data_IF_650539176943
#
_entry.id   IF_650539176943
#
_cell.length_a   1.000
_cell.length_b   1.000
_cell.length_c   1.000
_cell.angle_alpha   90.00
_cell.angle_beta   90.00
_cell.angle_gamma   90.00
#
_symmetry.space_group_name_H-M   'P 1'
#
loop_
_entity.id
_entity.type
_entity.pdbx_description
1 polymer ?
#
# COMPACT_ATOMS: atom_id res chain seq x y z
N UNK A 1 -7.66 11.46 25.03
CA UNK A 1 -8.27 11.71 23.65
C UNK A 1 -8.40 10.46 22.63
N UNK A 2 -9.29 9.99 22.13
CA UNK A 2 -9.09 9.00 20.60
C UNK A 2 -8.36 9.87 19.73
N UNK A 3 -7.25 9.50 18.78
CA UNK A 3 -6.43 10.12 17.87
C UNK A 3 -7.44 8.91 16.57
N UNK A 4 -6.42 9.68 15.58
CA UNK A 4 -6.97 9.47 14.22
C UNK A 4 -5.58 8.93 13.16
N UNK A 5 -5.65 7.86 12.94
CA UNK A 5 -4.19 7.42 12.26
C UNK A 5 -4.78 7.05 11.12
N UNK A 6 -3.95 8.08 9.98
CA UNK A 6 -4.03 7.69 8.43
C UNK A 6 -3.09 6.66 7.78
N UNK A 7 -3.14 5.60 7.40
CA UNK A 7 -2.34 5.01 6.88
C UNK A 7 -2.47 4.87 5.44
N UNK A 8 -1.24 5.38 4.78
CA UNK A 8 -0.81 4.92 3.41
C UNK A 8 -0.48 3.82 2.92
N UNK A 9 -0.61 2.80 1.86
CA UNK A 9 0.12 1.68 1.62
C UNK A 9 0.36 2.38 0.06
N UNK A 10 1.43 1.59 -0.41
CA UNK A 10 1.80 1.62 -1.79
C UNK A 10 2.99 0.11 -2.19
N UNK A 11 2.37 -0.23 -3.44
CA UNK A 11 3.22 -1.56 -3.79
C UNK A 11 2.52 -1.68 -5.60
N UNK A 12 3.68 -2.31 -6.17
CA UNK A 12 3.56 -2.73 -7.22
C UNK A 12 2.72 -3.76 -7.78
N UNK A 13 2.50 -4.70 -6.66
CA UNK A 13 2.06 -5.82 -6.37
C UNK A 13 0.37 -5.94 -6.05
N UNK A 14 -0.71 -6.04 -6.29
CA UNK A 14 -1.95 -5.75 -5.98
C UNK A 14 -2.27 -6.74 -5.05
N UNK A 15 -2.01 -7.92 -4.90
CA UNK A 15 -2.10 -9.18 -3.97
C UNK A 15 -1.45 -8.96 -2.79
N UNK A 16 0.03 -8.53 -2.73
CA UNK A 16 0.85 -8.17 -1.46
C UNK A 16 0.17 -6.56 -0.90
N UNK A 17 -0.45 -5.82 -1.63
CA UNK A 17 -1.11 -4.78 -0.91
C UNK A 17 -2.08 -5.01 -0.06
N UNK A 18 -3.32 -5.73 -1.18
CA UNK A 18 -4.50 -6.49 -0.42
C UNK A 18 -4.02 -7.21 1.25
N UNK A 19 -3.03 -7.93 0.99
CA UNK A 19 -2.93 -8.70 2.23
C UNK A 19 -2.26 -8.16 3.27
N UNK A 20 -1.69 -6.88 2.76
CA UNK A 20 -1.28 -5.97 3.79
C UNK A 20 -2.96 -5.11 4.47
N UNK A 21 -3.36 -4.55 3.64
CA UNK A 21 -4.51 -3.55 4.08
C UNK A 21 -5.37 -4.72 5.24
N UNK A 22 -5.16 -5.89 4.80
CA UNK A 22 -6.08 -7.24 5.31
C UNK A 22 -5.71 -7.19 6.54
N UNK A 23 -4.20 -7.61 7.25
CA UNK A 23 -2.93 -7.22 8.25
C UNK A 23 -3.57 -6.40 8.65
N UNK A 24 -3.54 -5.21 8.48
CA UNK A 24 -3.59 -3.76 9.36
C UNK A 24 -4.96 -3.44 10.05
N UNK A 25 -6.00 -4.06 8.79
CA UNK A 25 -7.51 -3.69 9.45
C UNK A 25 -7.35 -4.58 10.18
N UNK A 26 -7.28 -5.96 10.47
CA UNK A 26 -7.42 -6.98 11.84
C UNK A 26 -6.58 -6.87 13.12
N UNK A 27 -5.32 -6.12 12.97
CA UNK A 27 -4.74 -6.00 13.95
C UNK A 27 -5.36 -4.38 14.87
N UNK A 28 -5.85 -3.06 13.63
CA UNK A 28 -5.91 -2.28 14.76
C UNK A 28 -7.59 -2.84 15.28
N UNK A 29 -8.70 -4.03 14.47
CA UNK A 29 -9.97 -3.86 15.04
C UNK A 29 -9.77 -5.05 16.16
N UNK A 30 -8.58 -5.34 16.68
CA UNK A 30 -8.24 -6.23 17.40
C UNK A 30 -7.75 -5.68 18.84
N UNK A 31 -7.64 -4.35 18.72
CA UNK A 31 -7.11 -3.40 19.78
C UNK A 31 -8.14 -2.47 19.82
N UNK A 32 -9.59 -2.37 19.17
CA UNK A 32 -11.01 -2.14 19.39
C UNK A 32 -10.81 -0.72 19.09
N UNK A 33 -10.37 -0.41 17.60
CA UNK A 33 -10.15 0.93 17.39
C UNK A 33 -10.84 0.70 16.18
N UNK A 34 -12.15 1.57 15.42
CA UNK A 34 -12.99 2.24 14.20
C UNK A 34 -11.86 2.19 13.28
N UNK A 35 -12.57 1.37 12.34
CA UNK A 35 -11.38 0.93 10.79
C UNK A 35 -12.07 1.33 9.86
N UNK A 36 -12.22 2.68 8.86
CA UNK A 36 -12.87 3.06 7.47
C UNK A 36 -11.91 2.04 6.59
N UNK A 37 -12.60 1.16 6.00
CA UNK A 37 -11.96 0.14 5.21
C UNK A 37 -10.65 0.76 4.32
N UNK A 38 -10.06 -0.38 3.47
CA UNK A 38 -9.35 0.27 2.90
C UNK A 38 -9.85 0.30 1.58
N UNK A 39 -9.22 2.14 1.31
CA UNK A 39 -9.92 3.04 0.44
C UNK A 39 -8.73 2.74 -0.75
N UNK A 40 -8.94 2.10 -1.92
CA UNK A 40 -8.47 2.00 -3.21
C UNK A 40 -8.57 3.36 -3.79
N UNK A 41 -7.03 4.02 -3.63
CA UNK A 41 -6.91 4.96 -4.42
C UNK A 41 -6.40 4.90 -5.95
N UNK A 42 -6.16 5.93 -7.12
CA UNK A 42 -6.20 5.35 -8.38
C UNK A 42 -4.86 5.15 -8.60
N UNK A 43 -4.85 3.86 -9.65
CA UNK A 43 -3.62 3.10 -9.88
C UNK A 43 -2.63 3.99 -11.09
N UNK A 44 -1.56 4.35 -10.29
CA UNK A 44 -0.92 5.37 -11.28
C UNK A 44 0.57 4.22 -12.29
N UNK A 45 0.12 4.15 -13.30
CA UNK A 45 0.86 3.15 -14.39
C UNK A 45 1.84 4.23 -15.21
N UNK A 46 3.03 3.90 -15.38
CA UNK A 46 4.09 4.33 -16.14
C UNK A 46 4.32 3.17 -16.84
N UNK A 47 4.65 4.11 -18.38
CA UNK A 47 4.94 3.00 -18.92
C UNK A 47 6.06 3.76 -20.10
N UNK A 48 7.00 2.68 -20.58
CA UNK A 48 8.47 3.10 -21.40
C UNK A 48 8.10 2.67 -22.06
N UNK A 49 9.27 2.71 -22.97
CA UNK A 49 9.57 1.80 -24.35
C UNK A 49 10.95 1.72 -24.51
N UNK A 50 11.59 0.14 -24.53
CA UNK A 50 13.11 0.47 -24.85
C UNK A 50 13.83 -0.03 -25.83
N UNK A 51 14.12 0.39 -27.04
CA UNK A 51 15.01 -0.01 -27.84
C UNK A 51 16.14 -1.03 -27.69
N UNK A 52 16.16 -2.44 -27.93
CA UNK A 52 17.58 -3.22 -27.57
C UNK A 52 18.59 -2.84 -28.19
N UNK A 53 18.00 -2.57 -29.47
CA UNK A 53 19.20 -2.47 -30.83
C UNK A 53 18.51 -1.26 -31.75
N UNK A 54 19.52 -0.77 -32.33
CA UNK A 54 19.46 0.33 -34.01
C UNK A 54 18.47 -0.80 -34.86
N UNK A 55 19.33 -2.09 -34.93
CA UNK A 55 19.12 -3.01 -36.42
C UNK A 55 18.32 -3.51 -36.28
N UNK A 56 17.56 -3.60 -35.28
CA UNK A 56 16.56 -5.04 -35.27
C UNK A 56 15.35 -4.53 -35.09
N UNK A 57 14.95 -5.49 -36.01
CA UNK A 57 13.22 -4.37 -36.46
C UNK A 57 12.06 -4.56 -34.96
N UNK A 58 11.26 -4.12 -35.34
CA UNK A 58 9.67 -3.93 -34.30
C UNK A 58 9.90 -5.07 -33.33
N UNK A 59 10.87 -6.53 -33.07
CA UNK A 59 10.46 -6.81 -32.36
C UNK A 59 11.94 -6.74 -31.38
N UNK A 60 12.93 -5.86 -31.31
CA UNK A 60 13.20 -5.77 -30.62
C UNK A 60 12.86 -4.06 -29.57
N UNK A 61 11.65 -4.08 -29.66
CA UNK A 61 10.87 -2.92 -28.67
C UNK A 61 10.29 -3.79 -27.86
N UNK A 62 10.52 -3.45 -26.50
CA UNK A 62 10.27 -3.61 -25.30
C UNK A 62 9.30 -2.55 -24.73
N UNK A 63 8.09 -2.76 -24.01
CA UNK A 63 7.38 -1.88 -23.64
C UNK A 63 7.37 -2.47 -22.19
N UNK A 64 7.66 -1.46 -21.03
CA UNK A 64 7.67 -1.95 -20.09
C UNK A 64 6.31 -0.80 -19.12
N UNK A 65 5.76 -1.84 -18.19
CA UNK A 65 4.44 -0.99 -17.94
C UNK A 65 4.91 -0.93 -16.39
N UNK A 66 4.63 -0.03 -15.38
CA UNK A 66 4.71 -0.09 -13.87
C UNK A 66 3.66 0.79 -13.36
N UNK A 67 3.02 -0.68 -12.69
CA UNK A 67 1.38 -0.06 -12.16
C UNK A 67 2.07 0.27 -10.42
N UNK A 68 1.51 1.25 -9.96
CA UNK A 68 1.52 1.42 -8.61
C UNK A 68 0.57 1.68 -7.65
N UNK A 69 0.07 0.89 -6.93
CA UNK A 69 -1.65 0.07 -6.51
C UNK A 69 -1.27 1.41 -5.17
N UNK A 70 -2.27 1.75 -4.78
CA UNK A 70 -2.03 2.66 -3.67
C UNK A 70 -3.45 2.56 -2.67
N UNK A 71 -3.11 1.84 -1.07
CA UNK A 71 -4.60 2.11 -0.87
C UNK A 71 -5.02 2.80 0.78
N UNK A 72 -5.61 3.60 1.29
CA UNK A 72 -5.79 4.41 2.15
C UNK A 72 -6.63 3.52 3.41
N UNK A 73 -6.26 3.62 4.53
CA UNK A 73 -6.93 3.19 5.76
C UNK A 73 -6.69 4.20 6.71
N UNK A 74 -8.05 4.47 7.35
CA UNK A 74 -8.52 5.43 8.36
C UNK A 74 -8.74 4.67 9.72
N UNK A 75 -7.69 4.60 10.60
CA UNK A 75 -8.28 4.34 11.86
C UNK A 75 -8.47 5.17 12.50
N UNK A 76 -10.49 4.83 13.38
CA UNK A 76 -10.24 6.22 14.59
C UNK A 76 -10.51 5.26 15.40
N UNK A 77 -10.69 6.23 16.55
CA UNK A 77 -10.73 6.05 17.61
C UNK A 77 -9.55 5.31 18.46
N UNK A 78 -8.03 5.72 17.73
CA UNK A 78 -6.84 5.07 17.55
C UNK A 78 -6.79 4.84 19.59
N UNK A 79 -5.62 4.41 19.90
CA UNK A 79 -4.92 3.81 21.32
C UNK A 79 -3.89 3.55 21.28
N UNK A 80 -3.24 4.13 22.45
CA UNK A 80 -2.03 3.69 22.49
C UNK A 80 -1.68 2.29 22.24
N UNK A 81 -2.27 1.04 22.73
CA UNK A 81 -2.65 -0.19 22.22
C UNK A 81 -2.27 -0.32 20.56
N UNK A 82 -2.96 0.32 20.08
CA UNK A 82 -3.35 0.37 18.41
C UNK A 82 -1.94 0.87 17.75
N UNK A 83 -1.20 1.66 18.01
CA UNK A 83 -0.16 2.03 17.77
C UNK A 83 0.69 1.32 17.69
N UNK A 84 0.87 0.55 19.15
CA UNK A 84 1.86 -0.12 19.56
C UNK A 84 1.68 -1.60 18.74
N UNK A 85 0.63 -2.07 18.38
CA UNK A 85 0.67 -3.04 17.77
C UNK A 85 0.97 -3.51 16.05
N UNK A 86 0.04 -1.47 15.15
CA UNK A 86 0.96 -1.48 14.48
C UNK A 86 2.54 -1.57 13.96
N UNK A 87 2.99 -0.79 14.89
CA UNK A 87 4.37 -0.73 15.08
C UNK A 87 5.17 -2.16 14.91
N UNK A 88 4.15 -3.19 15.39
CA UNK A 88 5.02 -4.38 15.61
C UNK A 88 4.43 -5.33 14.48
N UNK A 89 4.01 -4.82 13.63
CA UNK A 89 2.93 -5.77 12.56
C UNK A 89 4.33 -5.57 11.81
N UNK A 90 4.12 -7.32 11.51
CA UNK A 90 5.56 -7.48 10.36
C UNK A 90 4.78 -7.73 8.60
N UNK A 91 4.67 -6.70 7.91
CA UNK A 91 3.94 -6.64 6.77
C UNK A 91 4.84 -7.02 5.81
N UNK A 92 4.29 -7.99 5.14
CA UNK A 92 5.01 -8.40 3.16
C UNK A 92 6.28 -7.63 3.14
N UNK A 93 6.77 -8.26 2.35
CA UNK A 93 7.83 -7.44 1.47
C UNK A 93 7.69 -6.87 0.48
N UNK A 94 8.25 -5.70 -0.11
CA UNK A 94 7.36 -4.94 -1.39
C UNK A 94 6.45 -4.15 -1.12
N UNK A 95 5.67 -3.91 0.52
CA UNK A 95 4.89 -2.94 0.69
C UNK A 95 5.71 -1.57 1.15
N UNK A 96 5.79 -0.20 0.44
CA UNK A 96 5.55 0.93 1.28
C UNK A 96 4.87 1.09 2.35
N UNK A 97 5.26 1.61 3.43
CA UNK A 97 4.06 1.98 3.91
C UNK A 97 4.15 3.32 4.38
N UNK A 98 3.12 4.23 4.55
CA UNK A 98 3.31 5.67 5.98
C UNK A 98 2.25 5.66 6.77
N UNK A 99 2.42 6.09 7.67
CA UNK A 99 1.36 6.13 8.56
C UNK A 99 1.47 7.94 9.48
N UNK A 100 0.61 8.41 9.33
CA UNK A 100 -0.04 9.85 10.02
C UNK A 100 -0.66 9.87 10.76
N UNK A 101 -0.31 10.12 12.09
CA UNK A 101 -0.99 10.30 13.38
C UNK A 101 -1.59 11.92 13.41
N UNK A 102 -2.82 11.65 13.73
CA UNK A 102 -3.36 12.86 13.71
C UNK A 102 -3.42 13.54 15.06
#
# INVERSE_FOLDING_TARGET
MAGRIRIRLKAFDHAVIDQASADIVRTAEKTGASVSGPIPLPTKTQRWTVLRSPHVDKKSREQFELKTHKRLIDILDSRAQTVDALTKLDLPAGVDVEIKVE
#
